data_IF_966446949571
#
_entry.id   IF_966446949571
#
_cell.length_a   1.000
_cell.length_b   1.000
_cell.length_c   1.000
_cell.angle_alpha   90.00
_cell.angle_beta   90.00
_cell.angle_gamma   90.00
#
_symmetry.space_group_name_H-M   'P 1'
#
loop_
_entity.id
_entity.type
_entity.pdbx_description
1 polymer ?
#
# COMPACT_ATOMS: atom_id res chain seq x y z
N UNK A 1 -17.25 16.36 -6.29
CA UNK A 1 -17.63 14.62 -6.49
C UNK A 1 -16.64 13.91 -5.59
N UNK A 2 -16.59 13.07 -4.83
CA UNK A 2 -15.64 12.34 -4.04
C UNK A 2 -15.73 11.14 -4.28
N UNK A 3 -14.72 10.29 -3.89
CA UNK A 3 -14.77 8.63 -3.89
C UNK A 3 -14.89 8.47 -2.37
N UNK A 4 -16.01 7.41 -2.59
CA UNK A 4 -16.71 6.75 -1.51
C UNK A 4 -15.92 5.38 -0.84
N UNK A 5 -14.76 5.50 0.39
CA UNK A 5 -14.16 4.68 0.80
C UNK A 5 -15.43 3.26 1.41
N UNK A 6 -14.89 2.14 0.91
CA UNK A 6 -15.61 1.03 1.82
C UNK A 6 -14.55 -0.33 2.56
N UNK A 7 -14.55 -0.84 3.55
CA UNK A 7 -13.76 -1.92 3.89
C UNK A 7 -14.77 -3.33 3.50
N UNK A 8 -13.43 -3.93 2.82
CA UNK A 8 -14.04 -5.14 2.06
C UNK A 8 -13.50 -6.44 2.87
N UNK A 9 -13.92 -7.26 3.74
CA UNK A 9 -13.57 -7.64 4.93
C UNK A 9 -13.93 -9.20 4.41
N UNK A 10 -14.75 -9.88 3.13
CA UNK A 10 -14.71 -10.64 2.72
C UNK A 10 -13.20 -10.91 1.85
N UNK A 11 -12.54 -9.86 1.42
CA UNK A 11 -11.24 -10.33 0.69
C UNK A 11 -10.60 -11.39 0.59
N UNK A 12 -10.22 -11.96 -0.33
CA UNK A 12 -9.01 -13.41 0.14
C UNK A 12 -7.51 -12.82 0.02
N UNK A 13 -7.27 -11.52 -0.46
CA UNK A 13 -6.09 -10.84 -0.94
C UNK A 13 -6.26 -9.76 -0.40
N UNK A 14 -5.29 -9.36 -0.11
CA UNK A 14 -4.49 -7.65 0.10
C UNK A 14 -4.99 -6.81 -1.04
N UNK A 15 -4.92 -7.46 -2.09
CA UNK A 15 -5.33 -6.67 -3.38
C UNK A 15 -6.17 -6.97 -4.42
N UNK A 16 -7.25 -7.44 -3.64
CA UNK A 16 -8.78 -7.20 -4.54
C UNK A 16 -9.69 -6.10 -4.01
N UNK A 17 -8.89 -5.16 -4.90
CA UNK A 17 -9.38 -3.95 -4.41
C UNK A 17 -10.54 -3.91 -5.76
N UNK A 18 -11.90 -2.95 -5.53
CA UNK A 18 -12.76 -2.88 -6.18
C UNK A 18 -13.08 -1.66 -6.67
N UNK A 19 -13.41 -0.96 -7.80
CA UNK A 19 -13.77 0.43 -8.14
C UNK A 19 -15.24 0.44 -8.87
N UNK A 20 -16.37 0.98 -8.27
CA UNK A 20 -17.06 1.16 -9.03
C UNK A 20 -17.61 2.68 -9.53
N UNK A 21 -17.17 3.05 -10.69
CA UNK A 21 -18.17 4.43 -10.95
C UNK A 21 -19.32 4.60 -10.97
N UNK A 22 -19.44 5.49 -10.83
CA UNK A 22 -21.43 6.48 -10.33
C UNK A 22 -21.27 7.43 -11.66
N UNK A 23 -22.66 8.40 -11.74
CA UNK A 23 -22.62 9.62 -12.84
C UNK A 23 -22.06 10.74 -11.78
N UNK A 24 -22.19 10.65 -11.09
CA UNK A 24 -21.55 11.62 -9.79
C UNK A 24 -20.70 11.23 -8.83
N UNK A 25 -20.34 10.17 -8.78
CA UNK A 25 -19.48 9.65 -7.46
C UNK A 25 -18.73 8.20 -7.89
N UNK A 26 -17.25 8.03 -7.34
CA UNK A 26 -16.58 6.69 -7.52
C UNK A 26 -16.70 5.93 -5.92
N UNK A 27 -16.32 4.60 -5.84
CA UNK A 27 -16.78 3.88 -4.49
C UNK A 27 -15.13 3.22 -4.78
N UNK A 28 -14.74 2.57 -4.03
CA UNK A 28 -13.47 2.04 -3.66
C UNK A 28 -13.88 1.10 -2.85
N UNK A 29 -13.65 -0.22 -3.09
CA UNK A 29 -14.02 -1.02 -1.98
C UNK A 29 -12.61 -2.16 -1.64
N UNK A 30 -12.34 -2.28 -0.59
CA UNK A 30 -10.78 -2.38 -0.46
C UNK A 30 -10.68 -3.25 0.67
N UNK A 31 -9.62 -4.41 0.73
CA UNK A 31 -9.34 -5.02 2.20
C UNK A 31 -9.07 -4.27 3.59
N UNK A 32 -9.16 -4.12 4.64
CA UNK A 32 -8.76 -3.39 5.68
C UNK A 32 -6.74 -4.02 5.51
N UNK A 33 -5.92 -2.90 5.81
CA UNK A 33 -4.77 -3.69 5.80
C UNK A 33 -4.38 -2.98 7.22
N UNK A 34 -3.28 -3.45 8.26
CA UNK A 34 -2.82 -3.36 9.32
C UNK A 34 -1.48 -2.19 9.12
N UNK A 35 -1.36 -1.45 9.68
CA UNK A 35 -0.13 -0.45 9.33
C UNK A 35 0.60 -0.91 10.82
N UNK A 36 1.69 -1.21 10.92
CA UNK A 36 2.72 -1.52 12.58
C UNK A 36 4.49 -0.88 11.68
N UNK A 37 5.17 -1.16 12.61
CA UNK A 37 6.33 -1.25 12.74
C UNK A 37 7.11 -2.34 11.35
N UNK A 38 6.46 -3.33 11.13
CA UNK A 38 6.78 -4.20 10.32
C UNK A 38 6.02 -4.17 8.74
N UNK A 39 5.52 -3.59 8.70
CA UNK A 39 4.61 -3.33 7.36
C UNK A 39 5.46 -2.75 6.02
N UNK A 40 6.54 -1.82 6.56
CA UNK A 40 7.23 -1.32 5.68
C UNK A 40 8.25 -2.80 5.01
N UNK A 41 8.45 -2.79 5.85
CA UNK A 41 9.60 -4.20 5.55
C UNK A 41 9.11 -5.32 5.00
N UNK A 42 7.92 -5.86 5.41
CA UNK A 42 7.21 -6.82 4.77
C UNK A 42 6.92 -6.15 3.39
N UNK A 43 6.37 -4.64 2.86
CA UNK A 43 6.09 -4.72 1.80
C UNK A 43 7.26 -4.62 0.70
N UNK A 44 8.14 -4.29 1.33
CA UNK A 44 9.44 -4.38 0.54
C UNK A 44 10.38 -5.52 0.31
N UNK A 45 9.75 -6.66 1.01
CA UNK A 45 10.27 -8.03 0.71
C UNK A 45 9.33 -8.75 -0.18
N UNK A 46 8.14 -8.66 -0.21
CA UNK A 46 7.29 -8.80 -1.04
C UNK A 46 8.11 -8.27 -2.35
N UNK A 47 7.66 -7.11 -2.68
CA UNK A 47 8.05 -6.49 -4.00
C UNK A 47 9.35 -7.26 -4.86
N UNK A 48 10.36 -7.37 -3.66
CA UNK A 48 11.81 -7.85 -4.13
C UNK A 48 11.47 -10.04 -4.22
N UNK A 49 10.53 -10.45 -3.71
CA UNK A 49 10.47 -11.64 -4.23
C UNK A 49 10.01 -11.41 -5.88
N UNK A 50 8.88 -10.64 -5.91
CA UNK A 50 7.66 -10.00 -7.34
C UNK A 50 9.10 -9.97 -7.85
N UNK A 51 9.60 -9.18 -7.93
CA UNK A 51 11.41 -9.04 -8.85
C UNK A 51 12.11 -10.04 -9.10
N UNK A 52 12.40 -10.90 -7.98
CA UNK A 52 13.47 -11.95 -8.15
C UNK A 52 12.60 -13.15 -8.47
N UNK A 53 11.50 -13.70 -8.46
CA UNK A 53 11.02 -14.84 -9.36
C UNK A 53 10.21 -14.29 -10.42
N UNK A 54 10.63 -13.30 -11.11
CA UNK A 54 10.33 -12.65 -12.39
C UNK A 54 8.62 -13.16 -12.78
N UNK A 55 7.80 -12.51 -12.05
CA UNK A 55 6.63 -12.38 -11.40
C UNK A 55 5.67 -11.91 -12.92
N UNK A 56 4.65 -12.70 -13.65
CA UNK A 56 4.34 -12.14 -14.88
C UNK A 56 3.43 -11.16 -14.69
N UNK A 57 2.58 -10.91 -13.23
CA UNK A 57 1.59 -9.92 -12.45
C UNK A 57 2.84 -9.36 -10.84
N UNK A 58 2.98 -8.51 -10.97
CA UNK A 58 3.09 -7.38 -9.76
C UNK A 58 1.98 -6.82 -8.94
N UNK A 59 1.25 -7.82 -8.03
CA UNK A 59 0.31 -7.49 -7.63
C UNK A 59 0.98 -6.25 -6.08
N UNK A 60 1.73 -6.90 -5.40
CA UNK A 60 2.02 -5.83 -4.61
C UNK A 60 2.64 -4.45 -4.81
N UNK A 61 3.79 -4.60 -5.81
CA UNK A 61 4.18 -3.23 -6.26
C UNK A 61 2.64 -2.42 -6.89
N UNK A 62 2.00 -3.17 -7.46
CA UNK A 62 0.75 -2.50 -8.09
C UNK A 62 -0.45 -1.75 -6.71
N UNK A 63 -0.41 -2.42 -5.80
CA UNK A 63 -0.78 -2.45 -4.55
C UNK A 63 -0.10 -0.87 -3.87
N UNK A 64 0.89 -1.15 -4.12
CA UNK A 64 1.99 0.08 -3.29
C UNK A 64 1.56 1.58 -4.14
N UNK A 65 1.72 1.67 -5.55
CA UNK A 65 1.01 1.97 -6.38
C UNK A 65 0.19 2.97 -6.23
N UNK A 66 -0.65 1.86 -5.67
CA UNK A 66 -2.66 2.39 -5.60
C UNK A 66 -2.73 3.34 -4.20
N UNK A 67 -2.15 2.49 -3.18
CA UNK A 67 -1.74 3.78 -2.25
C UNK A 67 -1.09 4.35 -1.68
N UNK A 68 -0.47 4.75 -2.94
CA UNK A 68 0.82 6.20 -3.10
C UNK A 68 -0.22 7.23 -3.90
N UNK A 69 -1.18 6.47 -4.85
CA UNK A 69 -2.01 7.29 -5.22
C UNK A 69 -3.33 7.72 -4.51
N UNK A 70 -3.62 7.46 -3.38
CA UNK A 70 -4.60 7.72 -2.83
C UNK A 70 -4.32 8.43 -1.25
N UNK A 71 -2.89 8.48 -0.72
CA UNK A 71 -2.34 9.11 0.06
C UNK A 71 -1.13 9.96 -0.55
N UNK A 72 -1.78 11.46 -0.21
CA UNK A 72 -0.63 12.67 -0.05
C UNK A 72 0.01 13.05 1.03
N UNK A 73 -1.06 13.13 1.94
CA UNK A 73 -0.91 13.60 3.15
C UNK A 73 -1.24 12.83 4.57
N UNK A 74 -1.27 13.49 6.23
CA UNK A 74 -2.13 12.66 6.87
C UNK A 74 -3.54 12.87 7.01
N UNK A 75 -4.22 13.80 5.89
CA UNK A 75 -5.59 14.06 6.10
C UNK A 75 -6.53 12.79 5.50
N UNK A 76 -5.31 12.33 4.26
CA UNK A 76 -5.84 11.23 3.13
C UNK A 76 -5.56 10.24 4.37
N UNK A 77 -4.86 9.90 5.30
CA UNK A 77 -4.60 8.56 6.12
C UNK A 77 -5.98 8.38 6.85
N UNK A 78 -5.97 9.81 7.51
CA UNK A 78 -7.56 10.01 8.57
C UNK A 78 -8.81 9.60 7.62
N UNK A 79 -8.55 10.17 6.50
CA UNK A 79 -9.90 9.44 5.80
C UNK A 79 -10.00 8.22 5.47
N UNK A 80 -8.90 7.39 4.91
CA UNK A 80 -8.85 6.33 4.96
C UNK A 80 -8.77 5.13 6.21
N UNK A 81 -8.27 5.67 7.59
CA UNK A 81 -8.95 5.20 8.73
C UNK A 81 -9.96 5.35 9.20
N UNK A 82 -10.63 6.20 9.24
CA UNK A 82 -12.28 6.73 9.10
C UNK A 82 -13.28 5.93 8.35
N UNK A 83 -12.79 5.51 7.34
CA UNK A 83 -13.55 4.45 6.77
C UNK A 83 -13.37 3.24 6.71
N UNK A 84 -12.25 2.90 7.41
CA UNK A 84 -11.54 1.30 7.67
C UNK A 84 -10.73 0.65 6.90
N UNK A 85 -10.17 1.42 6.11
CA UNK A 85 -9.23 0.97 5.09
C UNK A 85 -8.31 0.70 5.76
N UNK A 86 -7.62 1.91 6.77
CA UNK A 86 -6.06 1.12 7.45
C UNK A 86 -6.88 1.62 9.19
N UNK A 87 -6.26 0.26 9.42
CA UNK A 87 -5.80 0.06 11.04
C UNK A 87 -4.38 0.61 11.84
N UNK A 88 -4.57 1.48 12.31
CA UNK A 88 -3.46 2.27 12.27
C UNK A 88 -2.43 1.88 13.75
N UNK A 89 -1.67 1.33 13.44
CA UNK A 89 -0.91 0.82 14.80
C UNK A 89 0.75 1.48 15.25
N UNK A 90 0.63 2.44 13.79
CA UNK A 90 2.17 2.74 13.64
C UNK A 90 2.07 4.19 14.20
N UNK A 91 1.16 5.13 14.84
CA UNK A 91 1.00 6.01 15.55
C UNK A 91 0.34 7.07 15.05
N UNK A 92 1.51 8.01 14.91
CA UNK A 92 0.95 9.63 13.92
C UNK A 92 0.57 8.91 12.36
N UNK A 93 -0.33 9.66 11.99
CA UNK A 93 -1.28 9.31 10.67
C UNK A 93 0.25 10.07 9.79
N UNK A 94 1.03 11.08 10.00
CA UNK A 94 2.01 11.08 8.89
C UNK A 94 2.96 10.38 8.71
N UNK A 95 3.58 9.72 9.76
CA UNK A 95 3.97 8.13 9.44
C UNK A 95 3.57 7.60 8.22
N UNK A 96 2.46 6.78 8.36
CA UNK A 96 1.78 5.73 7.31
C UNK A 96 1.83 6.72 6.18
N UNK A 97 1.88 8.52 5.67
CA UNK A 97 1.43 9.26 4.37
C UNK A 97 3.56 9.02 4.17
N UNK A 98 4.29 9.18 4.67
CA UNK A 98 5.40 8.86 4.81
C UNK A 98 5.89 7.49 3.76
N UNK A 99 5.47 6.63 4.81
CA UNK A 99 5.48 5.14 4.79
C UNK A 99 4.79 4.72 3.13
N UNK A 100 4.07 6.00 2.55
CA UNK A 100 3.45 5.20 1.20
C UNK A 100 3.93 6.07 0.21
N UNK A 101 4.26 8.01 0.48
CA UNK A 101 4.67 8.65 -0.36
C UNK A 101 6.57 9.09 -0.30
N UNK A 102 7.44 8.14 0.21
CA UNK A 102 8.71 9.07 0.01
C UNK A 102 9.39 7.90 -0.86
N UNK A 103 9.30 8.37 -1.95
CA UNK A 103 10.03 8.04 -3.80
C UNK A 103 11.49 7.70 -3.03
N UNK A 104 12.33 8.51 -1.95
CA UNK A 104 13.43 7.98 -1.59
C UNK A 104 13.87 7.28 -0.75
N UNK A 105 12.80 6.23 -0.45
CA UNK A 105 13.10 5.23 0.20
C UNK A 105 12.76 4.04 -0.73
N UNK A 106 12.30 4.24 -1.62
CA UNK A 106 11.42 3.30 -2.75
C UNK A 106 13.18 2.62 -3.18
N UNK A 107 13.80 4.04 -4.12
CA UNK A 107 14.87 3.76 -4.67
C UNK A 107 16.26 2.96 -3.72
N UNK A 108 16.21 3.44 -2.24
CA UNK A 108 17.03 3.03 -1.58
C UNK A 108 17.08 1.38 -0.84
N UNK A 109 15.80 1.68 -0.85
CA UNK A 109 15.39 -0.30 -0.58
C UNK A 109 15.26 -1.06 -1.79
N UNK A 110 15.37 -0.61 -2.62
CA UNK A 110 14.89 -1.12 -3.81
C UNK A 110 16.53 -1.65 -4.05
N UNK A 111 17.37 -0.56 -3.98
CA UNK A 111 19.09 -0.74 -4.11
C UNK A 111 19.40 -1.74 -2.90
N UNK A 112 19.01 -1.48 -1.50
CA UNK A 112 19.77 -2.62 -0.24
C UNK A 112 19.31 -3.81 -0.89
N UNK A 113 17.85 -4.65 -1.26
CA UNK A 113 17.46 -6.01 -1.74
C UNK A 113 18.17 -5.76 -2.38
N UNK A 114 18.70 -5.51 -3.94
CA UNK A 114 19.51 -5.48 -4.61
C UNK A 114 21.03 -6.31 -4.24
N UNK A 115 21.47 -5.44 -2.87
CA UNK A 115 22.65 -5.59 -2.46
C UNK A 115 22.79 -6.92 -1.78
N UNK A 116 21.72 -7.45 -0.66
CA UNK A 116 21.42 -8.63 -0.44
C UNK A 116 21.48 -9.98 -1.19
N UNK A 117 20.79 -9.62 -2.20
CA UNK A 117 20.59 -10.50 -3.29
C UNK A 117 22.43 -10.58 -3.44
N UNK A 118 23.24 -9.77 -4.02
CA UNK A 118 24.86 -9.78 -4.34
C UNK A 118 25.66 -10.63 -3.40
N UNK A 119 25.02 -10.41 -1.75
CA UNK A 119 26.36 -10.60 -0.91
C UNK A 119 25.49 -12.16 -0.18
N UNK A 120 24.37 -12.44 -0.75
CA UNK A 120 24.14 -13.36 0.28
C UNK A 120 23.61 -15.09 -1.19
N UNK A 121 24.63 -14.87 -1.82
CA UNK A 121 24.21 -15.46 -3.38
C UNK A 121 25.72 -16.35 -3.62
#
# INVERSE_FOLDING_TARGET
MGILFRPRWSAGAITDVKFKSSLLSGKVEAPPIIIDESTESLLLNLVAYESAAALDQLWVSSYILFMDSLIDDAEDVEELRSNGIIINYLGADQKIARLFNDDTRRKKHVAEIFFYKTVVA
#
